data_IF_719314349850
#
_entry.id   IF_719314349850
#
_cell.length_a   1.000
_cell.length_b   1.000
_cell.length_c   1.000
_cell.angle_alpha   90.00
_cell.angle_beta   90.00
_cell.angle_gamma   90.00
#
_symmetry.space_group_name_H-M   'P 1'
#
loop_
_entity.id
_entity.type
_entity.pdbx_description
1 polymer ?
#
# COMPACT_ATOMS: atom_id res chain seq x y z
N UNK A 1 -7.08 -12.94 14.98
CA UNK A 1 -6.02 -12.52 16.16
C UNK A 1 -5.92 -13.05 17.26
N UNK A 2 -7.49 -13.54 17.94
CA UNK A 2 -7.57 -13.98 18.94
C UNK A 2 -6.95 -13.27 19.92
N UNK A 3 -7.27 -11.69 20.15
CA UNK A 3 -6.94 -10.58 21.13
C UNK A 3 -8.00 -9.38 21.32
N UNK A 4 -8.01 -8.51 22.27
CA UNK A 4 -8.95 -7.65 22.65
C UNK A 4 -8.41 -6.39 21.53
N UNK A 5 -9.87 -5.84 21.32
CA UNK A 5 -9.57 -4.53 20.02
C UNK A 5 -8.51 -3.66 20.85
N UNK A 6 -8.39 -3.16 22.04
CA UNK A 6 -6.67 -2.82 22.96
C UNK A 6 -5.48 -2.53 22.04
N UNK A 7 -5.29 -4.31 21.66
CA UNK A 7 -4.15 -5.04 21.03
C UNK A 7 -4.16 -4.69 19.42
N UNK A 8 -4.99 -3.93 18.84
CA UNK A 8 -5.20 -3.97 17.26
C UNK A 8 -4.74 -2.23 17.20
N UNK A 9 -3.69 -2.29 16.29
CA UNK A 9 -3.56 -0.92 15.85
C UNK A 9 -3.97 -0.35 13.99
N UNK A 10 -4.80 0.18 14.02
CA UNK A 10 -5.18 0.63 13.03
C UNK A 10 -4.78 2.01 11.97
N UNK A 11 -4.03 1.85 10.73
CA UNK A 11 -3.38 2.60 10.02
C UNK A 11 -4.43 3.62 9.22
N UNK A 12 -4.49 4.77 9.32
CA UNK A 12 -5.36 5.73 8.64
C UNK A 12 -4.42 6.92 8.07
N UNK A 13 -4.87 7.43 6.75
CA UNK A 13 -4.23 8.43 6.48
C UNK A 13 -4.46 9.91 7.26
N UNK A 14 -3.96 10.86 7.62
CA UNK A 14 -4.71 11.65 8.31
C UNK A 14 -5.02 12.86 7.20
N UNK A 15 -6.45 13.02 7.32
CA UNK A 15 -6.87 13.89 6.44
C UNK A 15 -8.71 13.67 6.98
N UNK A 16 -9.11 15.33 6.85
CA UNK A 16 -10.24 15.22 7.16
C UNK A 16 -11.76 14.65 7.11
N UNK A 17 -11.38 13.86 5.42
CA UNK A 17 -12.49 13.12 5.42
C UNK A 17 -11.98 11.54 6.09
N UNK A 18 -11.88 11.35 7.05
CA UNK A 18 -11.27 10.43 7.68
C UNK A 18 -11.55 10.47 9.63
N UNK A 19 -11.99 11.66 9.55
CA UNK A 19 -12.64 11.81 11.09
C UNK A 19 -13.36 10.80 11.29
N UNK A 20 -14.60 10.44 11.13
CA UNK A 20 -15.67 9.32 11.27
C UNK A 20 -14.70 8.11 11.84
N UNK A 21 -13.96 7.85 10.83
CA UNK A 21 -13.18 6.46 10.85
C UNK A 21 -12.49 6.40 12.11
N UNK A 22 -11.54 7.67 12.21
CA UNK A 22 -10.50 7.92 13.29
C UNK A 22 -11.58 7.93 14.80
N UNK A 23 -12.33 8.21 14.72
CA UNK A 23 -13.44 8.25 15.45
C UNK A 23 -13.74 6.98 16.36
N UNK A 24 -14.11 6.26 14.79
CA UNK A 24 -15.05 4.88 15.22
C UNK A 24 -13.72 3.96 16.00
N UNK A 25 -12.78 4.14 15.13
CA UNK A 25 -11.84 3.05 15.81
C UNK A 25 -11.25 3.23 17.27
N UNK A 26 -11.20 4.56 17.60
CA UNK A 26 -11.26 5.21 18.84
C UNK A 26 -12.25 4.43 19.67
N UNK A 27 -13.00 4.60 19.26
CA UNK A 27 -14.53 4.03 20.09
C UNK A 27 -14.48 2.79 20.36
N UNK A 28 -13.88 1.51 19.45
CA UNK A 28 -13.96 0.26 19.89
C UNK A 28 -12.90 -0.16 21.05
N UNK A 29 -11.71 0.84 21.34
CA UNK A 29 -10.76 0.92 22.18
C UNK A 29 -9.43 0.37 21.54
N UNK A 30 -8.73 0.35 19.82
CA UNK A 30 -8.56 0.46 19.20
C UNK A 30 -7.46 1.43 19.02
N UNK A 31 -5.88 1.09 18.80
CA UNK A 31 -5.02 2.28 18.84
C UNK A 31 -5.13 2.66 17.04
N UNK A 32 -4.73 4.01 17.28
CA UNK A 32 -4.66 4.72 15.18
C UNK A 32 -3.62 5.03 15.53
N UNK A 33 -2.85 4.51 14.37
CA UNK A 33 -1.75 5.24 13.94
C UNK A 33 -1.70 6.08 12.60
N UNK A 34 -1.33 7.52 13.02
CA UNK A 34 -1.70 7.98 11.49
C UNK A 34 -0.52 8.63 10.21
N UNK A 35 -0.83 8.13 9.09
CA UNK A 35 -0.01 8.38 8.39
C UNK A 35 -0.38 10.04 7.19
N UNK A 36 1.06 10.40 7.17
CA UNK A 36 0.53 11.68 5.99
C UNK A 36 0.63 11.25 4.67
N UNK A 37 1.05 10.24 3.71
CA UNK A 37 1.15 9.89 3.26
C UNK A 37 2.12 8.09 2.84
N UNK A 38 1.12 7.86 1.87
CA UNK A 38 1.96 6.40 1.44
C UNK A 38 1.09 5.35 1.87
N UNK A 39 0.02 5.45 1.81
CA UNK A 39 -1.00 4.14 1.52
C UNK A 39 -0.28 2.37 1.42
N UNK A 40 0.20 2.78 0.03
CA UNK A 40 0.67 1.32 -0.63
C UNK A 40 1.54 1.04 0.59
N UNK A 41 2.60 1.30 1.41
CA UNK A 41 3.03 1.05 2.21
C UNK A 41 2.40 0.55 3.33
N UNK A 42 1.82 1.31 3.62
CA UNK A 42 1.14 1.35 5.24
C UNK A 42 -0.03 -0.40 4.55
N UNK A 43 -0.70 -0.30 3.43
CA UNK A 43 -1.36 -1.56 3.37
C UNK A 43 -0.38 -2.68 3.10
N UNK A 44 1.03 -2.56 2.80
CA UNK A 44 1.77 -3.47 2.70
C UNK A 44 1.98 -3.87 4.09
N UNK A 45 2.45 -2.94 5.30
CA UNK A 45 2.72 -3.52 6.37
C UNK A 45 1.95 -4.62 7.56
N UNK A 46 0.29 -3.98 7.11
CA UNK A 46 -0.80 -4.91 7.78
C UNK A 46 -0.44 -7.22 7.67
N UNK A 47 0.69 -7.14 6.77
CA UNK A 47 0.93 -8.34 5.67
C UNK A 47 1.57 -8.77 7.23
N UNK A 48 2.41 -7.67 7.71
CA UNK A 48 3.07 -8.22 8.75
C UNK A 48 3.41 -7.46 10.38
N UNK A 49 2.50 -7.65 10.84
CA UNK A 49 1.98 -6.75 12.14
C UNK A 49 2.49 -7.01 13.28
N UNK A 50 3.78 -7.66 12.86
CA UNK A 50 4.17 -8.50 14.80
C UNK A 50 5.77 -8.11 14.48
N UNK A 51 6.03 -7.03 12.86
CA UNK A 51 7.86 -6.04 13.05
C UNK A 51 6.82 -4.72 12.65
N UNK A 52 6.11 -4.80 12.07
CA UNK A 52 5.46 -3.47 12.21
C UNK A 52 4.60 -2.73 12.78
N UNK A 53 3.91 -3.36 13.66
CA UNK A 53 3.19 -2.98 14.52
C UNK A 53 1.47 -2.46 14.05
N UNK A 54 1.53 -2.66 13.00
CA UNK A 54 0.35 -2.06 12.04
C UNK A 54 -0.54 -4.08 11.54
N UNK A 55 -1.77 -3.52 12.51
CA UNK A 55 -3.04 -5.04 11.93
C UNK A 55 -3.22 -4.33 10.89
N UNK A 56 -3.97 -3.77 10.97
CA UNK A 56 -5.18 -3.27 10.17
C UNK A 56 -5.04 -1.55 9.35
N UNK A 57 -5.43 -1.73 8.04
CA UNK A 57 -5.59 -0.24 7.24
C UNK A 57 -6.72 0.17 7.24
N UNK A 58 -7.85 1.05 7.29
CA UNK A 58 -8.71 1.97 6.91
C UNK A 58 -8.45 3.41 6.15
N UNK A 59 -9.67 3.87 5.58
CA UNK A 59 -9.24 4.83 4.76
C UNK A 59 -9.58 4.75 3.58
N UNK A 60 -9.88 6.04 2.78
CA UNK A 60 -9.92 6.30 1.60
C UNK A 60 -8.77 6.88 0.55
N UNK A 61 -8.14 6.26 0.05
CA UNK A 61 -7.04 6.47 -1.23
C UNK A 61 -7.57 6.45 -2.44
N UNK A 62 -6.00 6.71 -3.39
CA UNK A 62 -6.21 6.26 -4.50
C UNK A 62 -6.47 4.95 -4.86
N UNK A 63 -7.74 5.10 -5.72
CA UNK A 63 -8.10 3.45 -7.09
C UNK A 63 -6.48 2.92 -7.07
N UNK A 64 -5.76 3.26 -8.24
CA UNK A 64 -4.44 3.26 -8.98
C UNK A 64 -3.79 2.12 -7.70
N UNK A 65 -3.60 3.28 -6.76
CA UNK A 65 -2.53 2.99 -5.30
C UNK A 65 -3.13 1.44 -4.72
N UNK A 66 -4.33 1.74 -4.59
CA UNK A 66 -5.10 0.18 -3.76
C UNK A 66 -4.60 -0.85 -4.86
N UNK A 67 -4.89 -0.99 -6.21
CA UNK A 67 -4.24 -2.27 -7.49
C UNK A 67 -3.07 -2.08 -6.79
N UNK A 68 -2.04 -1.20 -6.76
CA UNK A 68 -0.56 -1.76 -6.25
C UNK A 68 -0.52 -2.07 -5.17
N UNK A 69 -1.37 -2.06 -3.90
CA UNK A 69 -1.36 -2.61 -2.60
C UNK A 69 -1.70 -4.34 -2.54
N UNK A 70 -3.02 -4.55 -3.61
CA UNK A 70 -3.84 -5.56 -3.52
C UNK A 70 -2.66 -6.34 -4.75
N UNK A 71 -1.72 -6.21 -5.22
CA UNK A 71 -0.75 -6.85 -5.77
C UNK A 71 0.55 -7.38 -4.90
N UNK A 72 0.95 -6.52 -4.09
CA UNK A 72 1.32 -6.71 -3.17
C UNK A 72 1.30 -7.49 -1.82
N UNK A 73 -0.54 -7.62 -1.54
CA UNK A 73 -0.49 -8.33 -0.66
C UNK A 73 -1.23 -9.99 -1.27
N UNK A 74 -0.89 -9.69 -3.08
CA UNK A 74 -1.37 -10.85 -3.38
C UNK A 74 0.20 -11.92 -3.25
N UNK A 75 0.89 -11.30 -3.04
CA UNK A 75 2.27 -12.00 -3.12
C UNK A 75 2.96 -12.57 -1.88
N UNK A 76 2.23 -11.21 -0.44
CA UNK A 76 3.07 -11.99 0.69
C UNK A 76 1.72 -12.27 1.58
N UNK A 77 0.38 -12.26 1.03
CA UNK A 77 -0.74 -12.71 2.27
C UNK A 77 -1.05 -11.46 2.36
N UNK A 78 -2.47 -11.91 3.11
CA UNK A 78 -3.35 -11.02 3.38
C UNK A 78 -4.77 -10.55 2.96
N UNK A 79 -5.53 -9.76 3.26
CA UNK A 79 -6.80 -9.44 2.93
C UNK A 79 -7.59 -8.37 2.28
N UNK A 80 -7.71 -8.04 1.59
CA UNK A 80 -8.31 -6.64 1.56
C UNK A 80 -9.41 -6.55 0.77
N UNK A 81 -10.49 -5.33 0.63
CA UNK A 81 -11.61 -4.91 0.66
C UNK A 81 -11.66 -3.23 -0.01
N UNK A 82 -12.13 -3.17 -1.19
CA UNK A 82 -11.85 -2.24 -2.00
C UNK A 82 -13.74 -1.72 -2.78
N UNK A 83 -13.71 -0.56 -2.14
CA UNK A 83 -14.83 0.10 -3.41
C UNK A 83 -14.55 0.90 -4.01
N UNK A 84 -14.90 1.69 -5.51
CA UNK A 84 -14.68 3.19 -5.81
C UNK A 84 -15.86 3.91 -5.38
N UNK A 85 -15.42 5.05 -5.21
CA UNK A 85 -16.27 6.37 -4.31
C UNK A 85 -16.78 6.97 -5.58
N UNK A 86 -17.96 6.63 -6.42
CA UNK A 86 -18.18 7.49 -7.74
C UNK A 86 -19.14 8.24 -7.21
N UNK A 87 -19.05 9.31 -6.57
CA UNK A 87 -19.90 10.15 -5.55
C UNK A 87 -20.54 11.42 -6.76
N UNK A 88 -19.86 11.17 -8.04
CA UNK A 88 -19.90 12.45 -8.87
C UNK A 88 -20.55 11.96 -10.41
N UNK A 89 -21.12 12.45 -11.40
CA UNK A 89 -21.71 12.12 -12.27
C UNK A 89 -20.58 11.45 -13.45
N UNK A 90 -19.78 12.73 -13.50
CA UNK A 90 -18.39 12.77 -14.35
C UNK A 90 -17.58 10.79 -14.11
N UNK A 91 -17.64 10.91 -12.28
CA UNK A 91 -17.18 9.36 -12.22
C UNK A 91 -17.86 8.82 -12.43
N UNK A 92 -18.53 8.51 -12.15
CA UNK A 92 -20.11 7.28 -12.96
C UNK A 92 -19.85 7.09 -14.32
N UNK A 93 -19.84 8.21 -15.15
CA UNK A 93 -19.79 7.94 -16.94
C UNK A 93 -18.72 7.19 -17.09
N UNK A 94 -17.48 8.02 -16.34
CA UNK A 94 -15.94 7.69 -16.55
C UNK A 94 -15.97 5.97 -16.59
N UNK A 95 -16.34 5.84 -14.77
CA UNK A 95 -16.67 4.20 -14.35
C UNK A 95 -17.47 3.21 -15.65
N UNK A 96 -18.25 3.61 -15.94
CA UNK A 96 -19.30 2.98 -16.91
C UNK A 96 -18.52 2.80 -18.29
N UNK A 97 -17.67 3.95 -18.97
CA UNK A 97 -16.69 3.26 -19.87
C UNK A 97 -15.34 2.74 -20.12
N UNK A 98 -15.05 2.69 -19.00
CA UNK A 98 -14.02 1.58 -18.31
C UNK A 98 -14.77 0.30 -18.44
N UNK A 99 -15.87 0.22 -18.35
CA UNK A 99 -16.48 -1.16 -17.79
C UNK A 99 -16.79 -1.25 -16.92
N UNK A 100 -16.53 -0.47 -16.28
CA UNK A 100 -17.42 -0.76 -14.41
C UNK A 100 -18.78 -0.84 -14.51
N UNK A 101 -19.64 -2.46 -14.71
CA UNK A 101 -20.77 -2.64 -14.65
C UNK A 101 -21.56 -2.21 -13.11
N UNK A 102 -21.25 -2.64 -11.88
CA UNK A 102 -21.84 -2.27 -10.52
C UNK A 102 -20.74 -0.98 -9.81
N UNK A 103 -21.54 0.03 -9.93
CA UNK A 103 -21.21 1.45 -9.25
C UNK A 103 -20.62 0.75 -7.49
N UNK A 104 -21.25 0.22 -6.88
CA UNK A 104 -21.47 -0.51 -5.28
C UNK A 104 -21.02 -2.27 -5.18
N UNK A 105 -19.96 -2.26 -6.34
CA UNK A 105 -19.58 -3.53 -6.03
C UNK A 105 -17.81 -3.35 -5.61
N UNK A 106 -17.79 -4.29 -4.43
CA UNK A 106 -16.57 -4.87 -3.57
C UNK A 106 -15.75 -5.60 -4.26
N UNK A 107 -14.96 -5.50 -4.04
CA UNK A 107 -13.52 -6.03 -5.01
C UNK A 107 -12.72 -6.30 -3.52
N UNK A 108 -12.78 -7.94 -3.78
CA UNK A 108 -11.31 -8.38 -3.00
C UNK A 108 -10.15 -7.85 -3.93
N UNK A 109 -9.46 -9.26 -3.11
CA UNK A 109 -8.07 -8.99 -3.84
C UNK A 109 -8.03 -9.87 -5.33
N UNK A 110 -8.65 -10.77 -5.03
CA UNK A 110 -8.43 -11.50 -6.28
C UNK A 110 -9.19 -10.52 -7.76
N UNK A 111 -10.25 -10.27 -7.47
CA UNK A 111 -11.04 -9.11 -8.33
C UNK A 111 -10.22 -8.49 -8.97
N UNK A 112 -9.18 -7.68 -8.02
CA UNK A 112 -8.60 -6.56 -8.57
C UNK A 112 -7.31 -7.12 -9.14
N UNK A 113 -6.49 -8.03 -8.80
CA UNK A 113 -5.44 -8.32 -9.47
C UNK A 113 -5.41 -10.05 -9.78
N UNK A 114 -5.71 -10.15 -11.16
CA UNK A 114 -5.80 -11.66 -11.28
C UNK A 114 -4.30 -12.30 -12.28
N UNK A 115 -4.28 -13.70 -12.01
CA UNK A 115 -2.95 -14.14 -12.32
C UNK A 115 -2.37 -14.49 -11.64
N UNK A 116 -0.72 -14.72 -12.28
CA UNK A 116 0.17 -14.44 -11.72
C UNK A 116 0.93 -12.86 -11.57
N UNK A 117 1.13 -12.38 -10.49
CA UNK A 117 1.38 -11.26 -10.31
C UNK A 117 2.85 -10.43 -9.72
N UNK A 118 3.90 -9.86 -9.97
CA UNK A 118 5.37 -9.24 -9.45
C UNK A 118 4.43 -7.88 -8.80
N UNK A 119 4.83 -7.77 -7.85
CA UNK A 119 5.37 -6.16 -7.56
C UNK A 119 6.73 -5.68 -6.79
N UNK A 120 7.00 -4.72 -7.37
CA UNK A 120 8.73 -4.29 -7.69
C UNK A 120 8.50 -2.79 -7.05
N UNK A 121 9.36 -2.06 -5.70
CA UNK A 121 9.16 -1.01 -5.51
C UNK A 121 9.98 -0.60 -5.32
N UNK A 122 11.30 0.75 -5.35
CA UNK A 122 12.39 1.17 -5.09
C UNK A 122 12.04 2.92 -3.94
N UNK A 123 12.77 2.51 -2.79
CA UNK A 123 12.94 3.79 -1.89
C UNK A 123 13.16 4.68 -2.79
N UNK A 124 12.57 5.77 -2.84
CA UNK A 124 13.03 7.47 -3.24
C UNK A 124 13.45 8.03 -2.26
N UNK A 125 12.84 8.40 -1.19
CA UNK A 125 13.16 8.74 -0.05
C UNK A 125 13.07 7.81 1.07
N UNK A 126 13.50 7.99 2.35
CA UNK A 126 13.87 7.15 3.45
C UNK A 126 12.31 6.84 3.87
N UNK A 127 11.56 5.81 3.81
CA UNK A 127 10.09 5.14 3.63
C UNK A 127 10.18 4.26 4.99
N UNK A 128 8.56 3.75 5.53
CA UNK A 128 8.88 2.66 6.07
C UNK A 128 9.10 1.44 5.68
N UNK A 129 8.89 1.24 4.50
CA UNK A 129 9.04 -0.15 3.58
C UNK A 129 10.64 -0.08 3.26
N UNK A 130 11.67 0.95 2.63
CA UNK A 130 12.23 1.36 1.80
C UNK A 130 12.97 2.07 2.12
N UNK A 131 14.71 2.02 2.44
CA UNK A 131 15.88 3.37 2.51
C UNK A 131 15.67 3.99 1.07
N UNK A 132 15.81 5.56 1.22
CA UNK A 132 15.53 6.94 0.03
C UNK A 132 16.85 6.30 -0.71
N UNK A 133 16.93 6.76 -1.70
CA UNK A 133 18.18 6.94 -2.89
C UNK A 133 19.72 7.58 -1.71
N UNK A 134 20.76 6.95 -1.70
CA UNK A 134 21.41 7.66 -1.38
C UNK A 134 22.94 7.90 -2.09
N UNK A 135 22.90 9.14 -2.80
CA UNK A 135 24.09 9.50 -3.16
C UNK A 135 25.28 9.92 -2.25
N UNK A 136 26.39 8.54 -2.48
CA UNK A 136 27.40 9.23 -2.30
C UNK A 136 28.49 9.88 -3.12
N UNK A 137 30.16 9.42 -2.99
CA UNK A 137 30.86 10.02 -3.62
C UNK A 137 31.46 9.38 -4.98
N UNK A 138 31.26 8.20 -5.30
CA UNK A 138 31.61 7.62 -6.61
C UNK A 138 30.79 6.63 -6.29
N UNK A 139 28.80 6.60 -5.48
CA UNK A 139 28.65 4.95 -5.58
C UNK A 139 26.73 5.90 -5.63
N UNK A 140 25.65 5.08 -6.24
CA UNK A 140 24.66 5.54 -6.33
C UNK A 140 24.19 4.68 -5.21
N UNK A 141 23.10 4.31 -4.05
CA UNK A 141 22.87 3.27 -3.22
C UNK A 141 21.34 3.41 -3.66
N UNK A 142 20.59 2.20 -3.91
CA UNK A 142 18.86 1.95 -3.85
C UNK A 142 18.66 0.56 -3.32
N UNK A 143 17.30 1.10 -2.35
CA UNK A 143 17.39 -0.47 -1.85
C UNK A 143 15.34 -1.27 -2.88
N UNK A 144 15.53 -2.03 -3.31
CA UNK A 144 13.79 -2.56 -3.80
C UNK A 144 13.89 -3.46 -3.32
N UNK A 145 12.56 -4.16 -3.07
CA UNK A 145 11.90 -5.37 -2.80
C UNK A 145 11.21 -5.34 -3.88
N UNK A 146 11.32 -7.10 -3.92
CA UNK A 146 10.55 -7.85 -5.50
C UNK A 146 9.78 -8.99 -4.72
N UNK A 147 8.63 -8.67 -5.44
CA UNK A 147 7.74 -10.28 -4.74
C UNK A 147 7.10 -10.36 -5.81
N UNK A 148 6.43 -12.17 -5.92
CA UNK A 148 6.14 -12.73 -7.16
C UNK A 148 4.75 -13.21 -5.84
N UNK A 149 3.78 -13.52 -6.77
CA UNK A 149 2.56 -14.01 -5.89
C UNK A 149 2.70 -16.13 -7.05
N UNK A 150 3.26 -16.22 -7.36
CA UNK A 150 3.28 -17.62 -7.44
C UNK A 150 4.49 -18.81 -6.90
N UNK A 151 5.17 -17.60 -6.59
CA UNK A 151 6.23 -18.45 -5.38
C UNK A 151 6.50 -18.09 -4.35
N UNK A 152 5.86 -16.92 -3.58
CA UNK A 152 5.62 -16.36 -2.55
C UNK A 152 7.47 -15.60 -1.98
N UNK A 153 7.96 -15.57 -3.06
CA UNK A 153 9.56 -15.28 -2.72
C UNK A 153 9.53 -13.63 -3.07
N UNK A 154 9.94 -13.17 -1.43
CA UNK A 154 10.13 -12.11 -1.33
C UNK A 154 11.49 -11.73 -1.59
N UNK A 155 12.35 -10.77 -2.19
CA UNK A 155 13.57 -10.65 -2.73
C UNK A 155 14.12 -9.08 -1.92
N UNK A 156 14.48 -8.67 -1.11
CA UNK A 156 15.29 -7.54 -1.09
C UNK A 156 16.73 -7.51 -1.41
N UNK A 157 16.79 -6.06 -2.29
CA UNK A 157 17.97 -6.04 -3.22
C UNK A 157 18.56 -4.34 -2.79
N UNK A 158 19.17 -4.98 -2.39
CA UNK A 158 20.39 -3.47 -1.88
C UNK A 158 21.54 -3.35 -3.29
N UNK A 159 21.55 -2.24 -3.85
CA UNK A 159 22.15 -2.15 -5.16
C UNK A 159 23.37 -0.86 -5.08
N UNK A 160 24.42 -1.55 -5.53
CA UNK A 160 25.31 0.30 -5.86
C UNK A 160 25.78 0.07 -7.18
N UNK A 161 25.32 1.69 -7.46
CA UNK A 161 25.49 2.01 -9.34
C UNK A 161 27.19 2.52 -8.91
N UNK A 162 27.91 2.01 -9.80
CA UNK A 162 29.07 2.73 -9.65
C UNK A 162 29.25 3.58 -10.84
N UNK A 163 28.53 3.01 -12.46
CA UNK A 163 28.78 3.73 -13.07
C UNK A 163 27.55 5.21 -13.25
N UNK A 164 27.97 6.38 -12.99
CA UNK A 164 27.42 7.36 -13.06
C UNK A 164 26.90 7.85 -14.24
N UNK A 165 27.44 7.95 -14.67
CA UNK A 165 27.59 8.77 -16.32
C UNK A 165 26.06 8.04 -17.22
N UNK A 166 25.56 7.09 -16.51
CA UNK A 166 24.22 6.88 -16.86
C UNK A 166 22.81 7.43 -16.18
N UNK A 167 23.06 8.01 -14.80
CA UNK A 167 21.83 8.75 -14.89
C UNK A 167 22.56 10.17 -15.18
N UNK A 168 21.24 10.97 -16.29
CA UNK A 168 21.59 12.41 -16.74
C UNK A 168 21.42 13.26 -15.15
N UNK A 169 22.52 13.06 -14.35
CA UNK A 169 22.33 14.35 -13.35
C UNK A 169 23.22 15.51 -13.82
N UNK A 170 22.10 16.83 -13.36
CA UNK A 170 22.63 17.76 -13.68
C UNK A 170 23.51 18.30 -12.80
#
# INVERSE_FOLDING_TARGET
KGVDASAITVLVLDRPRHSDIIQGVRGTGAAVRLITDGDVAGVIHCADPDNTGVDMYIGTGGAPEGVLAAAALRCIGGQMQCRLILDTEEKRERASKMGVADPRMVYGIEEMVRGDCLFAATGVTTGSLLSGVKFRKDVIETETVVMRSVTGTVRYIKAEHRQLDKFHLD
#
